data_IF_479690597682
#
_entry.id   IF_479690597682
#
_cell.length_a   1.000
_cell.length_b   1.000
_cell.length_c   1.000
_cell.angle_alpha   90.00
_cell.angle_beta   90.00
_cell.angle_gamma   90.00
#
_symmetry.space_group_name_H-M   'P 1'
#
loop_
_entity.id
_entity.type
_entity.pdbx_description
1 polymer ?
#
# COMPACT_ATOMS: atom_id res chain seq x y z
N UNK A 1 -6.90 -42.62 -24.56
CA UNK A 1 -8.33 -43.37 -24.58
C UNK A 1 -9.53 -42.22 -24.18
N UNK A 2 -9.71 -41.67 -23.97
CA UNK A 2 -10.94 -40.69 -23.10
C UNK A 2 -12.13 -41.04 -22.71
N UNK A 3 -12.38 -42.46 -22.07
CA UNK A 3 -13.65 -42.35 -21.91
C UNK A 3 -15.11 -41.39 -22.01
N UNK A 4 -15.37 -41.70 -22.62
CA UNK A 4 -16.67 -40.32 -23.11
C UNK A 4 -17.74 -40.31 -22.11
N UNK A 5 -17.41 -39.50 -21.17
CA UNK A 5 -18.39 -39.45 -19.42
C UNK A 5 -20.04 -39.37 -19.87
N UNK A 6 -20.71 -39.85 -19.00
CA UNK A 6 -22.01 -40.07 -19.02
C UNK A 6 -23.04 -38.57 -19.09
N UNK A 7 -23.80 -38.06 -19.64
CA UNK A 7 -24.52 -36.69 -19.55
C UNK A 7 -24.25 -36.44 -18.23
N UNK A 8 -24.83 -37.19 -17.40
CA UNK A 8 -24.74 -36.76 -16.04
C UNK A 8 -23.52 -36.33 -15.56
N UNK A 9 -22.57 -37.42 -15.35
CA UNK A 9 -21.38 -36.91 -15.04
C UNK A 9 -20.65 -35.52 -15.61
N UNK A 10 -21.21 -35.56 -16.75
CA UNK A 10 -20.72 -34.03 -17.48
C UNK A 10 -21.50 -32.82 -16.47
N UNK A 11 -22.71 -33.23 -16.28
CA UNK A 11 -23.41 -31.78 -15.19
C UNK A 11 -23.06 -31.92 -14.10
N UNK A 12 -23.19 -33.24 -13.34
CA UNK A 12 -22.05 -32.69 -12.08
C UNK A 12 -21.02 -32.29 -11.97
N UNK A 13 -19.91 -32.45 -12.72
CA UNK A 13 -18.98 -31.60 -13.34
C UNK A 13 -18.80 -30.70 -13.30
N UNK A 14 -19.58 -29.81 -14.31
CA UNK A 14 -19.74 -28.77 -14.43
C UNK A 14 -20.02 -27.50 -12.98
N UNK A 15 -21.28 -28.63 -12.54
CA UNK A 15 -21.30 -28.20 -11.46
C UNK A 15 -20.66 -27.71 -10.38
N UNK A 16 -19.39 -29.07 -10.41
CA UNK A 16 -18.81 -28.63 -8.91
C UNK A 16 -17.28 -27.51 -9.71
N UNK A 17 -17.49 -27.54 -10.61
CA UNK A 17 -16.64 -26.64 -11.37
C UNK A 17 -16.81 -25.06 -11.18
N UNK A 18 -18.44 -24.59 -11.13
CA UNK A 18 -18.98 -23.87 -11.02
C UNK A 18 -18.78 -23.24 -9.87
N UNK A 19 -19.02 -24.64 -8.80
CA UNK A 19 -19.05 -24.19 -7.26
C UNK A 19 -17.59 -23.88 -7.14
N UNK A 20 -16.25 -24.64 -7.38
CA UNK A 20 -15.11 -24.29 -7.16
C UNK A 20 -14.82 -22.58 -7.99
N UNK A 21 -14.85 -22.44 -8.46
CA UNK A 21 -14.91 -21.15 -9.20
C UNK A 21 -15.76 -19.89 -8.42
N UNK A 22 -16.57 -20.03 -7.61
CA UNK A 22 -17.10 -19.23 -6.46
C UNK A 22 -16.33 -19.05 -5.39
N UNK A 23 -16.34 -20.62 -4.66
CA UNK A 23 -15.26 -20.84 -3.72
C UNK A 23 -13.58 -19.79 -4.06
N UNK A 24 -13.95 -20.13 -4.86
CA UNK A 24 -11.84 -18.99 -4.85
C UNK A 24 -12.30 -17.95 -5.49
N UNK A 25 -13.60 -17.14 -6.28
CA UNK A 25 -13.51 -15.57 -5.88
C UNK A 25 -14.02 -15.07 -4.53
N UNK A 26 -14.57 -15.64 -3.61
CA UNK A 26 -15.39 -15.76 -2.70
C UNK A 26 -13.74 -15.20 -1.35
N UNK A 27 -13.18 -16.02 -1.64
CA UNK A 27 -11.52 -16.40 -1.17
C UNK A 27 -10.81 -15.19 -1.51
N UNK A 28 -10.95 -14.57 -2.61
CA UNK A 28 -9.77 -13.82 -2.95
C UNK A 28 -10.46 -12.25 -2.05
N UNK A 29 -11.81 -12.09 -2.83
CA UNK A 29 -12.39 -11.38 -1.99
C UNK A 29 -12.30 -11.26 -0.65
N UNK A 30 -12.86 -11.59 0.15
CA UNK A 30 -12.56 -12.07 1.58
C UNK A 30 -10.68 -11.44 1.69
N UNK A 31 -10.08 -12.10 1.27
CA UNK A 31 -8.25 -11.62 1.44
C UNK A 31 -8.42 -10.07 1.38
N UNK A 32 -9.16 -9.67 0.57
CA UNK A 32 -8.61 -8.26 0.15
C UNK A 32 -9.45 -7.16 1.01
N UNK A 33 -10.63 -7.81 1.51
CA UNK A 33 -11.21 -7.15 2.74
C UNK A 33 -10.54 -6.98 4.05
N UNK A 34 -10.38 -8.60 4.49
CA UNK A 34 -9.16 -8.51 5.81
C UNK A 34 -7.93 -7.52 5.84
N UNK A 35 -7.07 -7.59 4.14
CA UNK A 35 -6.07 -6.42 4.35
C UNK A 35 -6.42 -4.61 4.17
N UNK A 36 -7.64 -4.89 3.88
CA UNK A 36 -8.19 -3.24 3.96
C UNK A 36 -8.74 -3.24 5.45
N UNK A 37 -9.04 -3.49 6.66
CA UNK A 37 -9.58 -3.81 7.57
C UNK A 37 -8.24 -3.78 8.45
N UNK A 38 -7.36 -4.54 7.87
CA UNK A 38 -6.17 -4.72 9.06
C UNK A 38 -5.44 -3.08 8.57
N UNK A 39 -5.33 -2.81 7.41
CA UNK A 39 -4.80 -1.34 7.78
C UNK A 39 -4.99 -0.34 7.86
N UNK A 40 -6.74 -0.46 7.73
CA UNK A 40 -7.11 0.80 8.31
C UNK A 40 -7.72 1.00 10.44
N UNK A 41 -7.09 -0.22 10.77
CA UNK A 41 -7.13 -0.32 12.20
C UNK A 41 -5.51 -0.04 12.74
N UNK A 42 -4.46 -0.21 12.21
CA UNK A 42 -3.41 0.32 12.00
C UNK A 42 -3.16 1.93 11.89
N UNK A 43 -3.90 2.27 10.12
CA UNK A 43 -3.88 3.73 10.29
C UNK A 43 -4.89 4.73 11.66
N UNK A 44 -6.03 3.78 12.37
CA UNK A 44 -6.34 4.54 13.51
C UNK A 44 -5.54 4.86 14.57
N UNK A 45 -4.81 3.24 14.92
CA UNK A 45 -3.94 3.50 15.81
C UNK A 45 -2.84 4.34 15.81
N UNK A 46 -2.45 4.43 14.34
CA UNK A 46 -1.46 5.78 14.51
C UNK A 46 -1.75 7.34 14.56
N UNK A 47 -2.76 7.26 13.62
CA UNK A 47 -4.00 8.76 14.14
C UNK A 47 -4.32 9.11 15.65
N UNK A 48 -4.40 8.29 16.69
CA UNK A 48 -4.91 7.88 17.56
C UNK A 48 -3.54 8.39 18.98
N UNK A 49 -2.28 7.65 18.41
CA UNK A 49 -0.74 8.15 18.95
C UNK A 49 -1.06 9.84 18.82
N UNK A 50 -0.42 10.33 17.15
CA UNK A 50 -0.58 11.41 17.06
C UNK A 50 -1.51 12.14 17.44
N UNK A 51 -2.55 12.08 18.02
CA UNK A 51 -3.22 12.98 18.79
C UNK A 51 -2.48 12.85 20.39
N UNK A 52 -2.34 11.70 20.52
CA UNK A 52 -2.27 12.06 22.11
C UNK A 52 -0.39 12.44 22.24
N UNK A 53 0.48 12.81 21.85
CA UNK A 53 1.71 13.18 21.75
C UNK A 53 1.41 14.37 21.12
N UNK A 54 0.00 15.27 21.17
CA UNK A 54 -0.14 16.78 20.95
C UNK A 54 -0.46 17.24 22.37
N UNK A 55 -1.13 16.05 23.14
CA UNK A 55 -1.85 16.78 24.49
C UNK A 55 -1.51 16.40 25.52
N UNK A 56 0.29 16.05 25.95
CA UNK A 56 0.83 16.07 26.75
C UNK A 56 0.99 17.65 27.61
N UNK A 57 -0.39 18.16 28.16
CA UNK A 57 -0.10 18.88 29.13
C UNK A 57 -1.86 18.98 29.68
N UNK A 58 -2.39 18.06 30.57
CA UNK A 58 -2.99 18.05 31.80
C UNK A 58 -3.80 16.30 32.05
N UNK A 59 -3.74 16.09 33.32
CA UNK A 59 -4.27 14.71 33.64
C UNK A 59 -4.64 13.24 33.18
N UNK A 60 -3.88 12.78 34.17
CA UNK A 60 -4.27 10.77 34.60
C UNK A 60 -5.82 11.15 35.07
N UNK A 61 -6.79 10.39 33.69
CA UNK A 61 -7.64 9.61 35.02
C UNK A 61 -8.12 8.14 34.06
N UNK A 62 -7.55 7.48 35.12
CA UNK A 62 -7.47 5.63 34.74
C UNK A 62 -9.13 5.38 33.89
N UNK A 63 -9.66 4.94 33.11
CA UNK A 63 -10.59 4.33 32.91
C UNK A 63 -10.89 2.71 32.67
N UNK A 64 -10.56 1.56 33.24
CA UNK A 64 -10.46 0.58 32.82
C UNK A 64 -11.34 0.22 32.00
N UNK A 65 -11.44 0.02 30.59
CA UNK A 65 -12.96 -0.72 29.96
C UNK A 65 -12.12 -1.87 29.59
N UNK A 66 -12.89 -3.25 30.03
CA UNK A 66 -13.13 -4.82 30.06
C UNK A 66 -12.46 -5.15 28.04
N UNK A 67 -11.14 -5.60 28.24
CA UNK A 67 -10.47 -6.27 26.69
C UNK A 67 -11.10 -7.31 26.60
N UNK A 68 -12.03 -7.91 25.84
CA UNK A 68 -12.92 -8.83 25.49
C UNK A 68 -11.32 -9.38 24.37
N UNK A 69 -11.21 -10.55 24.81
CA UNK A 69 -9.95 -11.86 24.41
C UNK A 69 -10.05 -11.74 22.71
N UNK A 70 -9.40 -10.83 22.29
CA UNK A 70 -9.10 -10.77 20.60
C UNK A 70 -7.42 -11.18 20.73
N UNK A 71 -7.30 -11.57 19.56
CA UNK A 71 -6.63 -12.00 19.32
C UNK A 71 -4.90 -10.76 19.53
N UNK A 72 -3.77 -11.12 19.32
CA UNK A 72 -3.20 -9.85 18.93
C UNK A 72 -2.98 -9.48 17.50
N UNK A 73 -3.48 -8.12 17.84
CA UNK A 73 -3.63 -7.17 16.63
C UNK A 73 -2.68 -6.74 16.53
N UNK A 74 -1.61 -7.53 15.12
CA UNK A 74 -0.26 -6.69 14.69
C UNK A 74 -0.08 -5.49 14.48
N UNK A 75 0.41 -5.12 15.28
CA UNK A 75 0.88 -3.29 14.75
C UNK A 75 1.69 -3.43 14.06
N UNK A 76 1.61 -2.55 13.23
CA UNK A 76 3.08 -2.57 11.95
C UNK A 76 3.74 -1.50 12.94
N UNK A 77 3.26 -0.56 13.40
CA UNK A 77 4.40 1.12 13.43
C UNK A 77 4.26 1.78 12.74
N UNK A 78 3.14 2.09 12.00
CA UNK A 78 3.19 3.13 10.99
C UNK A 78 3.74 3.96 11.41
N UNK A 79 4.99 4.66 10.11
CA UNK A 79 5.18 6.23 10.75
C UNK A 79 5.06 7.15 9.85
N UNK A 80 3.91 7.03 9.48
CA UNK A 80 3.19 7.52 8.37
C UNK A 80 2.67 7.08 7.03
N UNK A 81 1.62 7.71 6.27
CA UNK A 81 0.93 7.27 5.59
C UNK A 81 0.73 7.70 4.16
N UNK A 82 0.67 6.91 3.36
CA UNK A 82 0.71 7.96 1.31
C UNK A 82 -1.11 8.05 1.20
N UNK A 83 -1.58 8.63 0.72
CA UNK A 83 -2.64 9.05 0.58
C UNK A 83 -2.78 9.33 -1.20
N UNK A 84 -4.18 9.12 -1.90
CA UNK A 84 -3.77 9.30 -3.45
C UNK A 84 -5.04 9.21 -3.64
N UNK A 85 -6.21 10.35 -3.30
CA UNK A 85 -7.44 9.92 -3.27
C UNK A 85 -8.75 9.86 -4.28
N UNK A 86 -7.58 10.43 -6.14
CA UNK A 86 -7.87 10.21 -7.20
C UNK A 86 -8.10 8.85 -7.36
N UNK A 87 -7.48 7.52 -7.19
CA UNK A 87 -7.67 6.10 -6.86
C UNK A 87 -7.80 5.58 -5.91
N UNK A 88 -8.21 6.32 -4.46
CA UNK A 88 -8.92 6.10 -3.58
C UNK A 88 -7.47 4.78 -2.62
N UNK A 89 -6.32 5.27 -2.41
CA UNK A 89 -5.54 4.75 -1.69
C UNK A 89 -4.65 5.59 -0.70
N UNK A 90 -5.34 4.85 0.58
CA UNK A 90 -4.80 5.19 2.02
C UNK A 90 -4.18 4.10 2.37
N UNK A 91 -2.58 4.26 2.01
CA UNK A 91 -1.53 3.54 3.24
C UNK A 91 -0.81 3.40 3.72
N UNK A 92 -0.75 3.06 5.26
CA UNK A 92 0.70 3.31 5.85
C UNK A 92 1.74 2.79 5.56
N UNK A 93 2.84 3.10 6.01
CA UNK A 93 4.34 2.71 5.67
C UNK A 93 5.22 2.63 6.93
N UNK A 94 6.10 1.92 7.22
CA UNK A 94 6.82 1.71 8.56
C UNK A 94 8.58 2.06 8.30
N UNK A 95 9.30 1.85 9.48
CA UNK A 95 10.88 2.41 9.33
C UNK A 95 11.26 1.52 8.68
N UNK A 96 12.54 1.60 7.75
CA UNK A 96 13.16 0.90 7.32
C UNK A 96 13.53 -0.11 7.61
N UNK A 97 14.03 -0.08 9.53
CA UNK A 97 14.64 -1.47 9.83
C UNK A 97 13.39 -2.15 10.34
N UNK A 98 11.95 -1.83 9.82
CA UNK A 98 10.75 -2.94 10.41
C UNK A 98 10.72 -4.21 9.46
N UNK A 99 10.38 -4.97 10.60
CA UNK A 99 10.52 -6.87 9.85
C UNK A 99 9.20 -6.41 8.52
N UNK A 100 8.35 -5.44 8.95
CA UNK A 100 7.00 -5.54 7.81
C UNK A 100 7.00 -4.38 6.68
N UNK A 101 8.56 -3.92 6.82
CA UNK A 101 8.82 -3.19 5.50
C UNK A 101 9.49 -4.04 4.46
N UNK A 102 8.28 -4.51 3.20
CA UNK A 102 8.36 -5.55 2.88
C UNK A 102 6.87 -5.26 1.63
N UNK A 103 7.02 -4.99 0.37
CA UNK A 103 6.02 -5.22 -0.73
C UNK A 103 5.04 -6.46 -0.25
N UNK A 104 5.54 -7.51 0.47
CA UNK A 104 4.37 -8.52 1.03
C UNK A 104 3.62 -8.02 2.37
N UNK A 105 4.00 -7.32 2.89
CA UNK A 105 3.07 -6.65 3.97
C UNK A 105 2.91 -5.33 3.50
N UNK A 106 3.27 -4.54 2.97
CA UNK A 106 2.87 -2.72 3.04
C UNK A 106 3.33 -2.50 2.00
N UNK A 107 3.29 -1.21 1.73
CA UNK A 107 3.90 -0.08 1.09
C UNK A 107 5.15 0.17 1.49
N UNK A 108 6.59 -0.42 0.82
CA UNK A 108 7.58 -0.06 1.09
C UNK A 108 8.36 0.98 0.92
N UNK A 109 9.48 1.35 2.20
CA UNK A 109 10.00 2.16 2.34
C UNK A 109 11.20 1.66 1.56
N UNK A 110 11.77 2.25 0.36
CA UNK A 110 12.87 2.07 -0.10
C UNK A 110 14.42 2.51 0.57
N UNK A 111 15.25 1.67 0.60
CA UNK A 111 16.96 2.53 1.15
C UNK A 111 17.45 3.74 0.17
N UNK A 112 17.44 4.49 1.07
CA UNK A 112 17.86 6.21 0.45
C UNK A 112 16.89 7.32 -0.15
N UNK A 113 15.63 6.58 0.71
CA UNK A 113 14.63 7.71 1.38
C UNK A 113 15.09 8.78 2.44
N UNK A 114 14.17 9.61 2.02
CA UNK A 114 14.52 11.23 2.44
C UNK A 114 13.14 11.52 3.30
N UNK A 115 13.33 11.22 4.65
CA UNK A 115 11.54 11.77 4.82
C UNK A 115 10.90 12.75 4.07
N UNK A 116 9.76 13.59 4.79
CA UNK A 116 9.51 14.69 3.71
C UNK A 116 9.58 15.91 4.43
N UNK A 117 10.24 15.99 5.38
CA UNK A 117 10.30 17.36 6.43
C UNK A 117 12.10 17.04 5.78
N UNK A 118 12.69 16.43 5.22
CA UNK A 118 14.43 17.05 4.97
C UNK A 118 14.03 17.74 3.40
N UNK A 119 14.70 18.65 3.67
CA UNK A 119 14.96 19.85 2.25
C UNK A 119 15.30 18.98 1.51
N UNK A 120 15.46 18.72 0.33
CA UNK A 120 15.74 18.51 -1.14
C UNK A 120 15.70 16.69 -0.74
N UNK A 121 14.61 16.24 -0.27
CA UNK A 121 14.55 15.00 0.21
C UNK A 121 13.96 14.46 -0.98
N UNK A 122 14.07 13.02 -1.00
CA UNK A 122 12.98 11.96 -2.34
C UNK A 122 12.40 10.63 -0.93
N UNK A 123 11.46 10.99 -1.04
CA UNK A 123 10.68 9.93 -0.24
C UNK A 123 10.56 8.47 -1.17
N UNK A 124 11.03 7.65 -1.21
CA UNK A 124 10.87 6.41 -1.90
C UNK A 124 9.76 5.49 -1.59
N UNK A 125 8.73 4.94 -2.48
CA UNK A 125 7.80 4.14 -1.75
C UNK A 125 8.10 3.22 -2.93
N UNK A 126 8.00 1.67 -2.61
CA UNK A 126 7.22 0.46 -3.49
C UNK A 126 6.33 0.07 -3.17
N UNK A 127 5.64 -0.51 -4.30
CA UNK A 127 4.31 -1.61 -3.68
C UNK A 127 3.92 -2.98 -5.20
N UNK A 128 3.86 -3.77 -4.76
CA UNK A 128 3.02 -4.87 -5.94
C UNK A 128 1.84 -3.33 -6.76
N UNK A 129 1.91 -4.57 -8.13
CA UNK A 129 1.26 -4.08 -9.00
C UNK A 129 0.47 -5.75 -9.32
N UNK A 130 -1.28 -6.05 -9.56
CA UNK A 130 -1.61 -7.13 -9.94
C UNK A 130 -2.91 -7.36 -9.41
N UNK A 131 -3.53 -8.14 -8.95
CA UNK A 131 -4.36 -8.93 -8.52
C UNK A 131 -4.42 -9.49 -6.97
N UNK A 132 -3.52 -9.38 -6.22
CA UNK A 132 -3.04 -9.83 -5.24
C UNK A 132 -3.84 -8.96 -4.11
N UNK A 133 -3.90 -9.47 -3.08
CA UNK A 133 -4.29 -8.59 -1.64
C UNK A 133 -3.44 -7.73 -1.59
N UNK A 134 -2.15 -7.40 -1.67
CA UNK A 134 -1.41 -6.57 -1.32
C UNK A 134 -0.52 -5.92 -2.78
N UNK A 135 -1.63 -6.20 -3.80
CA UNK A 135 -1.10 -5.31 -4.66
C UNK A 135 -1.91 -3.63 -4.79
N UNK A 136 -0.87 -2.92 -3.56
CA UNK A 136 -1.67 -1.25 -3.16
C UNK A 136 -1.02 -0.34 -4.29
N UNK A 137 -0.36 -0.58 -4.93
CA UNK A 137 -0.12 -0.04 -6.35
C UNK A 137 -1.09 -0.19 -7.62
N UNK A 138 -1.64 -1.04 -7.70
CA UNK A 138 -2.52 -1.72 -8.78
C UNK A 138 -2.98 -0.41 -9.80
N UNK A 139 -3.60 0.21 -9.24
CA UNK A 139 -3.81 1.81 -9.97
C UNK A 139 -3.29 2.91 -9.86
N UNK A 140 -2.10 2.77 -9.78
CA UNK A 140 -1.27 3.58 -10.30
C UNK A 140 -1.37 4.38 -11.64
N UNK A 141 -1.50 3.28 -12.82
CA UNK A 141 -1.59 3.57 -14.18
C UNK A 141 -3.20 4.54 -14.28
N UNK A 142 -3.70 5.07 -13.30
CA UNK A 142 -4.79 5.68 -13.23
C UNK A 142 -4.41 6.77 -13.39
N UNK A 143 -3.12 7.45 -12.91
CA UNK A 143 -2.87 9.10 -12.41
C UNK A 143 -2.21 9.61 -13.83
N UNK A 144 -2.56 10.73 -14.14
CA UNK A 144 -2.37 11.58 -15.08
C UNK A 144 -1.37 12.86 -14.40
N UNK A 145 -0.36 13.43 -15.03
CA UNK A 145 0.78 14.62 -14.75
C UNK A 145 -0.13 15.75 -14.30
N UNK A 146 -0.07 16.38 -13.11
CA UNK A 146 -0.75 17.26 -12.07
C UNK A 146 -1.74 16.35 -11.07
N UNK A 147 -1.97 15.51 -11.17
CA UNK A 147 -2.88 14.66 -9.88
C UNK A 147 -1.92 14.49 -8.59
N UNK A 148 -2.58 14.80 -8.06
CA UNK A 148 -2.03 14.63 -6.19
C UNK A 148 -1.73 13.29 -5.26
N UNK A 149 -0.89 13.52 -4.80
CA UNK A 149 -0.70 12.56 -3.04
C UNK A 149 -0.08 13.43 -2.34
N UNK A 150 -0.46 13.14 -1.47
CA UNK A 150 -0.38 12.90 -0.01
C UNK A 150 0.59 12.37 0.99
N UNK A 151 1.13 12.61 1.72
CA UNK A 151 2.12 11.91 2.32
C UNK A 151 1.81 13.00 4.00
N UNK A 152 1.41 11.49 5.27
CA UNK A 152 1.25 12.31 6.51
C UNK A 152 2.36 12.07 7.14
N UNK A 153 3.06 12.38 7.98
CA UNK A 153 4.51 12.22 9.04
C UNK A 153 4.62 13.48 9.90
N UNK A 154 4.88 12.79 11.33
CA UNK A 154 4.89 14.00 12.32
C UNK A 154 3.86 14.88 12.16
N UNK A 155 2.78 14.49 12.44
CA UNK A 155 1.80 15.53 12.71
C UNK A 155 1.03 16.45 11.28
N UNK A 156 2.11 16.44 9.86
CA UNK A 156 2.18 17.25 8.75
C UNK A 156 1.47 16.44 8.29
N UNK A 157 0.63 17.13 7.05
CA UNK A 157 0.54 16.43 6.14
C UNK A 157 1.60 17.58 4.64
N UNK A 158 2.17 16.59 3.98
CA UNK A 158 3.03 17.02 2.70
C UNK A 158 2.51 17.24 1.43
N UNK A 159 2.17 17.78 0.39
CA UNK A 159 1.20 17.85 -0.74
C UNK A 159 2.32 18.09 -1.65
N UNK A 160 2.06 16.61 -2.78
CA UNK A 160 2.80 16.29 -3.58
C UNK A 160 1.92 16.18 -5.34
N UNK A 161 2.23 17.06 -6.36
CA UNK A 161 1.85 16.74 -7.47
C UNK A 161 3.02 15.99 -8.40
N UNK A 162 1.96 14.70 -9.35
CA UNK A 162 2.98 14.41 -10.54
C UNK A 162 3.16 14.90 -11.34
N UNK A 163 4.70 14.80 -11.56
CA UNK A 163 4.87 16.18 -12.50
C UNK A 163 5.83 14.92 -13.53
N UNK A 164 6.38 13.93 -13.43
CA UNK A 164 7.00 12.50 -14.25
C UNK A 164 6.48 11.13 -14.18
N UNK A 165 6.49 10.31 -15.44
CA UNK A 165 6.47 9.19 -15.39
C UNK A 165 7.30 8.31 -16.44
N UNK A 166 7.71 7.10 -16.58
CA UNK A 166 8.20 6.27 -16.96
C UNK A 166 8.72 5.09 -16.69
N UNK A 167 9.46 4.17 -17.47
CA UNK A 167 9.58 2.84 -17.74
C UNK A 167 11.03 2.96 -17.08
N UNK A 168 11.64 2.11 -16.33
CA UNK A 168 13.03 1.79 -15.82
C UNK A 168 12.99 0.28 -16.24
N UNK A 169 14.02 -0.25 -16.23
CA UNK A 169 14.39 -2.04 -16.30
C UNK A 169 14.60 -2.10 -15.03
N UNK A 170 14.20 -3.53 -14.83
CA UNK A 170 14.85 -4.39 -13.38
C UNK A 170 16.43 -4.78 -13.48
N UNK A 171 17.34 -4.38 -13.83
CA UNK A 171 18.75 -4.53 -13.72
C UNK A 171 19.28 -4.85 -12.58
N UNK A 172 18.34 -4.64 -11.34
CA UNK A 172 19.00 -4.31 -9.54
C UNK A 172 19.00 -2.98 -9.11
N UNK A 173 18.94 -2.52 -10.33
CA UNK A 173 19.30 -0.42 -9.84
C UNK A 173 17.56 0.21 -10.39
N UNK A 174 17.83 1.43 -9.81
CA UNK A 174 16.84 2.06 -10.27
C UNK A 174 17.26 3.63 -10.27
N UNK A 175 17.07 3.92 -11.65
CA UNK A 175 17.53 5.58 -12.12
C UNK A 175 16.15 6.43 -12.07
N UNK A 176 16.78 7.25 -10.66
CA UNK A 176 15.39 8.24 -10.22
C UNK A 176 15.88 9.79 -10.68
N UNK A 177 15.01 9.83 -11.67
CA UNK A 177 15.45 11.71 -12.56
C UNK A 177 14.35 12.14 -12.05
N UNK A 178 15.01 13.21 -10.89
CA UNK A 178 14.04 14.23 -10.19
C UNK A 178 14.87 15.31 -10.39
N UNK A 179 14.56 16.64 -10.00
CA UNK A 179 14.68 17.53 -9.71
C UNK A 179 15.19 17.65 -8.00
N UNK A 180 16.30 17.91 -7.85
CA UNK A 180 17.35 17.73 -6.73
C UNK A 180 17.20 18.57 -6.13
N UNK A 181 16.83 19.57 -6.25
CA UNK A 181 17.26 21.14 -5.34
C UNK A 181 14.82 20.86 -5.09
N UNK A 182 14.36 19.97 -4.98
CA UNK A 182 13.37 20.06 -4.75
C UNK A 182 13.37 18.39 -3.90
N UNK A 183 11.84 18.90 -2.75
CA UNK A 183 11.70 17.49 -2.41
C UNK A 183 10.32 17.01 -2.99
N UNK A 184 11.18 15.41 -3.46
CA UNK A 184 10.03 14.32 -3.91
C UNK A 184 9.49 13.81 -3.60
N UNK A 185 8.67 12.88 -3.76
CA UNK A 185 7.79 11.14 -3.66
C UNK A 185 8.26 10.90 -4.81
N UNK A 186 8.90 9.57 -4.51
CA UNK A 186 9.06 8.92 -5.77
C UNK A 186 8.10 7.56 -5.30
N UNK A 187 6.94 6.94 -6.67
CA UNK A 187 6.70 5.71 -6.32
C UNK A 187 6.71 4.65 -7.19
N UNK A 188 7.08 3.82 -7.08
CA UNK A 188 7.46 2.52 -8.26
C UNK A 188 6.70 1.44 -7.99
N UNK A 189 6.28 0.82 -8.57
CA UNK A 189 5.78 -0.51 -9.10
C UNK A 189 6.13 -1.35 -10.38
N UNK A 190 5.68 -2.30 -10.39
CA UNK A 190 5.90 -3.28 -11.46
C UNK A 190 5.07 -2.64 -12.57
N UNK A 191 5.31 -2.87 -13.99
CA UNK A 191 4.71 -2.47 -15.60
C UNK A 191 3.94 -4.03 -15.69
N UNK A 192 2.64 -3.42 -16.15
CA UNK A 192 1.12 -4.56 -16.22
C UNK A 192 1.63 -5.34 -17.33
N UNK A 193 2.29 -5.18 -18.59
CA UNK A 193 2.33 -6.37 -19.07
C UNK A 193 4.01 -6.53 -19.87
N UNK A 194 5.13 -6.04 -18.86
CA UNK A 194 6.18 -6.17 -19.15
C UNK A 194 7.29 -6.33 -17.85
N UNK A 195 7.72 -7.65 -17.76
CA UNK A 195 8.26 -8.33 -16.25
C UNK A 195 9.63 -8.02 -16.35
N UNK A 196 10.20 -7.46 -17.24
CA UNK A 196 11.24 -6.55 -17.18
C UNK A 196 11.34 -5.10 -16.89
N UNK A 197 10.65 -4.83 -16.85
CA UNK A 197 10.55 -3.31 -16.55
C UNK A 197 9.48 -3.01 -15.15
N UNK A 198 9.77 -1.97 -14.41
CA UNK A 198 8.97 -1.02 -13.64
C UNK A 198 8.41 0.41 -14.04
N UNK A 199 7.64 0.93 -13.74
CA UNK A 199 6.74 1.97 -13.68
C UNK A 199 7.46 3.09 -12.58
N UNK A 200 7.89 3.91 -12.85
CA UNK A 200 8.54 5.34 -11.62
C UNK A 200 7.70 6.24 -12.03
N UNK A 201 7.14 6.84 -10.77
CA UNK A 201 6.22 8.37 -11.00
C UNK A 201 6.90 9.00 -9.55
N UNK A 202 7.24 10.43 -10.38
CA UNK A 202 7.96 11.20 -9.90
C UNK A 202 6.81 12.39 -9.39
N UNK A 203 6.43 12.65 -8.19
CA UNK A 203 5.95 13.87 -7.45
C UNK A 203 6.84 15.07 -6.90
N UNK A 204 6.32 15.82 -7.25
CA UNK A 204 6.67 17.25 -6.15
C UNK A 204 5.98 17.75 -5.38
N UNK A 205 6.91 18.28 -4.16
CA UNK A 205 6.03 19.18 -2.84
C UNK A 205 5.28 20.30 -3.39
N UNK A 206 4.50 20.54 -3.35
CA UNK A 206 3.56 21.98 -3.71
C UNK A 206 3.51 22.85 -2.34
#
# INVERSE_FOLDING_TARGET
MLKKLSKNAKITLSILLLFLGIVCLTFTYFQTIKQNLFNEKNLRYFEEIDISESVDEVNEETTTEEVATTKPIINYNYIGYLDIPKINLKRGFVSLNSKYNSVSYNVMLIKGSSMPDVKNGNLILAAHRGNSSVSFFDKLYKLEIGDEANITYNNKVYKYKLVNTYLEEKDGSIAIYRDENKNTLTLITCTKKDKKTQTVFIFELI
#
